data_IF_744632834260
#
_entry.id   IF_744632834260
#
_cell.length_a   1.000
_cell.length_b   1.000
_cell.length_c   1.000
_cell.angle_alpha   90.00
_cell.angle_beta   90.00
_cell.angle_gamma   90.00
#
_symmetry.space_group_name_H-M   'P 1'
#
loop_
_entity.id
_entity.type
_entity.pdbx_description
1 polymer ?
#
# COMPACT_ATOMS: atom_id res chain seq x y z
N UNK A 1 -31.14 -1.81 10.16
CA UNK A 1 -29.91 -1.93 10.22
C UNK A 1 -29.62 -0.55 10.46
N UNK A 2 -28.47 -0.39 11.62
CA UNK A 2 -27.91 1.28 11.08
C UNK A 2 -26.94 1.03 11.54
N UNK A 3 -25.49 1.52 10.69
CA UNK A 3 -23.97 1.88 10.69
C UNK A 3 -23.51 3.09 11.20
N UNK A 4 -22.46 2.85 11.67
CA UNK A 4 -22.18 3.99 12.95
C UNK A 4 -20.18 4.36 13.08
N UNK A 5 -20.17 5.16 13.14
CA UNK A 5 -18.75 5.36 13.13
C UNK A 5 -18.07 5.24 14.90
N UNK A 6 -17.63 4.38 15.48
CA UNK A 6 -17.33 3.95 16.88
C UNK A 6 -16.29 4.60 16.93
N UNK A 7 -15.02 4.40 15.72
CA UNK A 7 -13.43 4.95 16.49
C UNK A 7 -13.00 5.55 15.57
N UNK A 8 -12.10 7.01 15.23
CA UNK A 8 -11.25 7.23 14.43
C UNK A 8 -10.09 7.80 15.36
N UNK A 9 -8.91 7.03 14.70
CA UNK A 9 -7.43 7.33 14.86
C UNK A 9 -6.80 8.09 13.27
N UNK A 10 -6.44 9.17 13.67
CA UNK A 10 -5.69 9.76 12.44
C UNK A 10 -5.95 10.30 12.02
N UNK A 11 -6.13 10.91 10.81
CA UNK A 11 -6.85 11.70 9.95
C UNK A 11 -8.09 10.33 8.99
N UNK A 12 -8.91 11.25 9.43
CA UNK A 12 -10.16 9.99 9.13
C UNK A 12 -11.30 11.16 8.19
N UNK A 13 -11.61 11.09 7.11
CA UNK A 13 -12.86 12.38 6.52
C UNK A 13 -13.85 11.22 6.09
N UNK A 14 -15.13 11.76 6.00
CA UNK A 14 -16.36 11.33 6.08
C UNK A 14 -16.97 12.08 4.80
N UNK A 15 -18.01 11.61 3.62
CA UNK A 15 -18.33 12.22 2.53
C UNK A 15 -20.01 11.67 2.88
N UNK A 16 -21.06 12.56 2.60
CA UNK A 16 -22.51 12.22 3.02
C UNK A 16 -22.65 12.46 1.32
N UNK A 17 -23.42 11.81 0.96
CA UNK A 17 -24.03 11.16 -0.52
C UNK A 17 -22.36 11.75 -1.27
N UNK A 18 -22.92 13.05 -2.20
CA UNK A 18 -22.07 13.33 -3.12
C UNK A 18 -21.42 14.87 -2.64
N UNK A 19 -21.49 15.03 -1.73
CA UNK A 19 -21.03 16.08 -0.85
C UNK A 19 -19.70 16.35 -0.80
N UNK A 20 -19.27 17.22 -0.06
CA UNK A 20 -17.79 16.99 0.55
C UNK A 20 -17.58 16.57 1.38
N UNK A 21 -15.93 15.82 1.22
CA UNK A 21 -15.15 15.49 2.14
C UNK A 21 -15.41 15.88 4.00
N UNK A 22 -15.36 15.52 4.56
CA UNK A 22 -15.55 16.04 6.12
C UNK A 22 -14.61 15.45 7.00
N UNK A 23 -14.12 16.23 8.12
CA UNK A 23 -13.92 15.46 9.24
C UNK A 23 -14.25 14.66 10.39
N UNK A 24 -14.51 13.30 10.09
CA UNK A 24 -15.17 12.64 10.81
C UNK A 24 -15.03 12.43 12.54
N UNK A 25 -16.27 12.18 12.79
CA UNK A 25 -16.75 12.20 14.46
C UNK A 25 -17.03 11.18 14.89
N UNK A 26 -16.33 10.35 15.69
CA UNK A 26 -16.58 9.29 16.50
C UNK A 26 -18.61 9.50 16.60
N UNK A 27 -19.25 8.25 16.73
CA UNK A 27 -20.78 8.16 16.91
C UNK A 27 -21.56 9.01 15.91
N UNK A 28 -20.43 9.22 14.29
CA UNK A 28 -21.59 9.20 13.02
C UNK A 28 -22.44 8.83 12.78
N UNK A 29 -23.24 8.68 12.59
CA UNK A 29 -24.17 7.39 12.02
C UNK A 29 -24.05 8.21 10.06
N UNK A 30 -23.89 6.30 9.54
CA UNK A 30 -24.07 6.38 8.12
C UNK A 30 -24.84 5.99 7.36
N UNK A 31 -25.42 6.68 6.70
CA UNK A 31 -26.56 5.88 5.39
C UNK A 31 -26.17 5.60 4.47
N UNK A 32 -26.59 5.12 3.33
CA UNK A 32 -26.59 4.18 2.46
C UNK A 32 -25.90 5.57 1.25
N UNK A 33 -24.78 5.72 0.40
CA UNK A 33 -24.13 6.47 -0.33
C UNK A 33 -23.36 7.48 0.49
N UNK A 34 -23.35 7.42 1.88
CA UNK A 34 -21.89 7.82 2.41
C UNK A 34 -20.67 6.86 2.79
N UNK A 35 -19.83 7.90 2.59
CA UNK A 35 -18.25 6.85 1.85
C UNK A 35 -17.36 7.58 3.40
N UNK A 36 -16.88 6.83 4.08
CA UNK A 36 -15.22 7.08 4.63
C UNK A 36 -14.64 6.82 4.30
N UNK A 37 -12.76 7.53 4.47
CA UNK A 37 -11.90 7.29 4.07
C UNK A 37 -10.88 7.71 5.27
N UNK A 38 -9.62 6.78 5.07
CA UNK A 38 -8.44 6.97 5.90
C UNK A 38 -7.90 7.22 5.30
N UNK A 39 -6.76 8.60 6.04
CA UNK A 39 -5.41 8.39 5.48
C UNK A 39 -4.37 7.63 5.93
N UNK A 40 -2.56 7.89 5.39
CA UNK A 40 -1.81 7.06 6.05
C UNK A 40 -1.99 7.05 7.33
N UNK A 41 -1.55 6.11 8.07
CA UNK A 41 -1.03 5.82 9.48
C UNK A 41 -2.27 6.29 10.62
N UNK A 42 -4.13 5.99 9.89
CA UNK A 42 -5.07 5.96 10.09
C UNK A 42 -5.75 5.23 10.16
N UNK A 43 -6.88 4.91 11.00
CA UNK A 43 -7.76 3.54 10.70
C UNK A 43 -9.42 4.26 11.50
N UNK A 44 -10.43 3.70 10.95
CA UNK A 44 -11.91 3.83 11.73
C UNK A 44 -12.47 2.25 11.94
N UNK A 45 -13.64 2.65 12.88
CA UNK A 45 -14.27 0.98 12.91
C UNK A 45 -15.49 2.03 12.87
N UNK A 46 -16.41 0.89 12.40
CA UNK A 46 -17.43 1.01 11.57
C UNK A 46 -18.28 -0.01 12.13
N UNK A 47 -19.51 0.19 13.39
CA UNK A 47 -20.21 -1.02 13.75
C UNK A 47 -21.96 -0.77 12.92
N UNK A 48 -22.36 -1.92 13.05
CA UNK A 48 -23.81 -2.15 12.90
C UNK A 48 -24.15 -3.05 13.60
N UNK A 49 -25.79 -2.40 14.45
CA UNK A 49 -26.54 -3.24 15.37
C UNK A 49 -25.77 -4.06 16.37
N UNK A 50 -24.61 -4.19 16.74
CA UNK A 50 -23.35 -5.08 17.58
C UNK A 50 -23.39 -6.15 17.33
N UNK A 51 -23.35 -6.37 15.98
CA UNK A 51 -23.37 -7.86 14.98
C UNK A 51 -22.34 -7.69 14.17
N UNK A 52 -22.03 -6.67 13.65
CA UNK A 52 -21.31 -6.27 12.30
C UNK A 52 -20.12 -5.24 12.84
N UNK A 53 -18.78 -5.54 12.83
CA UNK A 53 -17.97 -4.47 12.99
C UNK A 53 -17.12 -4.32 11.55
N UNK A 54 -16.88 -3.07 10.82
CA UNK A 54 -15.48 -2.99 9.88
C UNK A 54 -15.00 -2.24 10.00
N UNK A 55 -13.13 -2.73 10.79
CA UNK A 55 -12.04 -2.10 10.29
C UNK A 55 -11.70 -1.50 9.13
N UNK A 56 -11.78 -0.34 9.43
CA UNK A 56 -11.10 0.61 8.03
C UNK A 56 -9.60 0.41 7.93
N UNK A 57 -8.74 0.10 7.58
CA UNK A 57 -7.26 -0.14 7.65
C UNK A 57 -6.82 1.45 6.90
N UNK A 58 -5.46 1.89 7.12
CA UNK A 58 -4.90 3.14 6.23
C UNK A 58 -4.93 2.82 5.07
N UNK A 59 -5.30 4.67 4.50
CA UNK A 59 -5.16 4.68 2.99
C UNK A 59 -6.44 3.82 2.14
N UNK A 60 -7.18 3.53 3.18
CA UNK A 60 -8.62 2.75 2.41
C UNK A 60 -10.29 3.76 2.73
N UNK A 61 -10.31 3.70 1.23
CA UNK A 61 -11.72 4.40 1.23
C UNK A 61 -13.28 3.07 1.32
N UNK A 62 -14.04 4.03 1.87
CA UNK A 62 -15.39 2.95 1.64
C UNK A 62 -16.73 3.59 1.97
N UNK A 63 -17.41 2.94 0.91
CA UNK A 63 -19.44 3.66 1.09
C UNK A 63 -20.22 2.63 1.28
N UNK A 64 -21.22 3.24 1.72
CA UNK A 64 -22.37 2.52 2.41
C UNK A 64 -23.11 2.08 1.10
N UNK A 65 -23.34 0.87 0.62
CA UNK A 65 -23.88 0.59 -0.87
C UNK A 65 -25.47 0.06 -0.37
N UNK A 66 -25.67 -0.70 0.94
CA UNK A 66 -26.85 -1.03 0.72
C UNK A 66 -27.15 -1.57 2.12
N UNK A 67 -28.22 -0.97 3.03
CA UNK A 67 -28.53 -1.44 4.48
C UNK A 67 -29.84 -1.83 4.82
N UNK A 68 -30.37 -3.27 5.06
CA UNK A 68 -31.69 -3.67 5.01
C UNK A 68 -31.51 -4.34 6.31
N UNK A 69 -32.68 -5.08 6.13
CA UNK A 69 -32.74 -5.85 8.28
C UNK A 69 -32.01 -7.49 7.91
N UNK A 70 -32.19 -7.26 6.17
CA UNK A 70 -31.02 -8.49 5.97
C UNK A 70 -30.39 -8.77 5.52
N UNK A 71 -29.45 -7.75 4.88
CA UNK A 71 -28.11 -7.49 4.30
C UNK A 71 -27.75 -6.23 4.31
N UNK A 72 -26.33 -5.46 4.42
CA UNK A 72 -25.42 -5.06 4.73
C UNK A 72 -24.27 -5.34 4.09
N UNK A 73 -24.66 -3.89 2.78
CA UNK A 73 -23.42 -3.73 1.65
C UNK A 73 -22.67 -2.64 1.93
N UNK A 74 -21.27 -3.11 1.65
CA UNK A 74 -20.16 -2.15 2.15
C UNK A 74 -19.47 -2.28 0.71
N UNK A 75 -18.55 -1.01 -0.30
CA UNK A 75 -18.16 -0.50 -1.13
C UNK A 75 -16.84 -0.56 -0.48
N UNK A 76 -16.08 -1.42 -1.15
CA UNK A 76 -14.47 -0.85 -0.99
C UNK A 76 -13.95 -0.46 -2.48
N UNK A 77 -13.81 0.88 -2.03
CA UNK A 77 -13.57 1.98 -3.27
C UNK A 77 -11.99 1.02 -3.45
N UNK A 78 -10.57 1.38 -2.52
CA UNK A 78 -9.35 1.33 -2.38
C UNK A 78 -9.14 0.95 -1.17
N UNK A 79 -7.72 -0.06 -0.81
CA UNK A 79 -7.44 -0.24 0.21
C UNK A 79 -7.40 -1.73 1.13
N UNK A 80 -7.90 -1.71 2.01
CA UNK A 80 -7.92 -2.96 3.43
C UNK A 80 -9.25 -2.42 4.39
N UNK A 81 -10.24 -3.23 4.11
CA UNK A 81 -11.25 -3.28 5.04
C UNK A 81 -10.96 -4.94 5.66
N UNK A 82 -11.58 -5.14 7.55
CA UNK A 82 -11.82 -6.50 7.65
C UNK A 82 -12.70 -6.50 8.43
N UNK A 83 -14.17 -7.49 8.17
CA UNK A 83 -15.14 -7.41 8.78
C UNK A 83 -15.36 -8.50 9.76
N UNK A 84 -15.43 -8.28 10.72
CA UNK A 84 -16.15 -9.09 11.78
C UNK A 84 -17.74 -9.13 11.99
N UNK A 85 -18.65 -10.63 11.65
CA UNK A 85 -19.42 -10.86 12.23
C UNK A 85 -19.91 -11.28 12.90
N UNK A 86 -20.69 -11.24 13.79
CA UNK A 86 -21.25 -12.09 15.53
C UNK A 86 -22.33 -12.93 14.75
N UNK A 87 -22.18 -14.58 15.03
CA UNK A 87 -23.20 -15.52 15.18
C UNK A 87 -24.15 -14.74 15.38
N UNK A 88 -25.91 -14.90 14.90
CA UNK A 88 -26.97 -14.90 15.51
C UNK A 88 -28.49 -14.50 14.52
N UNK A 89 -28.61 -13.15 14.29
CA UNK A 89 -30.11 -13.07 13.52
C UNK A 89 -29.62 -13.38 11.54
N UNK A 90 -30.32 -14.26 11.47
CA UNK A 90 -30.29 -13.94 9.56
C UNK A 90 -29.87 -12.71 8.97
N UNK A 91 -28.63 -12.63 9.15
CA UNK A 91 -28.25 -11.00 8.47
C UNK A 91 -27.02 -11.61 7.41
N UNK A 92 -26.89 -10.99 6.33
CA UNK A 92 -25.58 -11.37 5.78
C UNK A 92 -24.97 -10.04 5.34
N UNK A 93 -23.38 -9.94 5.75
CA UNK A 93 -22.40 -9.27 5.14
C UNK A 93 -22.32 -9.21 4.58
N UNK A 94 -21.98 -8.13 3.21
CA UNK A 94 -20.72 -8.41 1.90
C UNK A 94 -19.97 -6.74 1.85
N UNK A 95 -19.08 -7.47 1.26
CA UNK A 95 -17.87 -6.15 1.30
C UNK A 95 -17.88 -6.80 -0.30
N UNK A 96 -17.88 -5.38 -1.29
CA UNK A 96 -18.27 -5.57 -3.00
C UNK A 96 -16.78 -4.87 -3.12
N UNK A 97 -16.32 -5.07 -4.12
CA UNK A 97 -15.08 -4.61 -4.52
C UNK A 97 -15.71 -3.68 -6.15
N UNK A 98 -15.04 -1.81 -5.57
CA UNK A 98 -15.27 -1.00 -6.79
C UNK A 98 -14.26 -1.42 -7.70
N UNK A 99 -14.87 -0.88 -9.09
CA UNK A 99 -14.47 -1.17 -10.45
C UNK A 99 -13.93 -2.83 -10.53
N UNK A 100 -15.31 -3.79 -10.26
CA UNK A 100 -14.89 -4.98 -10.17
C UNK A 100 -16.17 -5.84 -9.78
N UNK A 101 -16.45 -7.15 -10.27
CA UNK A 101 -17.82 -7.69 -10.26
C UNK A 101 -17.21 -8.97 -8.58
N UNK A 102 -16.27 -8.18 -8.07
CA UNK A 102 -15.71 -9.19 -6.88
C UNK A 102 -16.73 -8.95 -5.76
N UNK A 103 -16.70 -9.80 -5.02
CA UNK A 103 -18.19 -10.32 -4.16
C UNK A 103 -17.47 -11.02 -2.74
N UNK A 104 -17.29 -10.70 -1.73
CA UNK A 104 -16.80 -11.00 -0.08
C UNK A 104 -18.30 -11.03 0.85
N UNK A 105 -18.81 -12.28 1.12
CA UNK A 105 -20.18 -12.15 2.12
C UNK A 105 -19.93 -13.79 3.51
N UNK A 106 -20.09 -12.96 3.90
CA UNK A 106 -20.85 -13.80 5.11
C UNK A 106 -21.71 -14.14 6.30
N UNK A 107 -22.04 -14.85 7.12
CA UNK A 107 -22.95 -14.62 7.66
C UNK A 107 -22.52 -14.49 9.30
N UNK A 108 -21.36 -15.37 9.20
CA UNK A 108 -20.79 -15.40 10.55
C UNK A 108 -18.79 -15.69 10.25
N UNK A 109 -18.01 -15.04 11.55
CA UNK A 109 -16.57 -15.12 11.02
C UNK A 109 -16.33 -13.75 10.90
N UNK A 110 -14.84 -13.47 10.63
CA UNK A 110 -14.30 -12.59 10.13
C UNK A 110 -12.85 -12.21 9.43
N UNK A 111 -13.26 -11.87 8.32
CA UNK A 111 -12.88 -11.66 6.56
C UNK A 111 -12.16 -10.05 6.41
N UNK A 112 -11.11 -10.64 5.78
CA UNK A 112 -10.77 -8.96 5.73
C UNK A 112 -10.49 -8.95 4.12
N UNK A 113 -10.72 -7.70 3.31
CA UNK A 113 -10.77 -7.83 1.78
C UNK A 113 -10.00 -6.38 1.45
N UNK A 114 -8.73 -7.12 0.56
CA UNK A 114 -8.22 -5.34 -0.36
C UNK A 114 -8.73 -5.43 -1.51
N UNK A 115 -8.44 -4.25 -2.39
CA UNK A 115 -8.86 -3.58 -3.44
C UNK A 115 -7.69 -2.77 -4.27
N UNK A 116 -7.03 -3.29 -4.64
CA UNK A 116 -6.30 -1.98 -5.16
C UNK A 116 -6.77 -0.68 -6.39
N UNK A 117 -8.31 -0.97 -6.13
CA UNK A 117 -8.63 0.41 -7.44
C UNK A 117 -8.72 -0.43 -8.61
N UNK A 118 -7.81 -0.99 -9.42
CA UNK A 118 -7.61 -1.07 -10.50
C UNK A 118 -8.10 -3.20 -10.85
N UNK A 119 -8.96 -3.53 -10.16
CA UNK A 119 -9.58 -4.57 -10.30
C UNK A 119 -8.88 -5.98 -9.85
N UNK A 120 -7.31 -5.62 -8.98
CA UNK A 120 -6.88 -6.83 -8.13
C UNK A 120 -7.67 -6.30 -6.74
N UNK A 121 -8.34 -7.53 -6.12
CA UNK A 121 -9.10 -8.27 -5.20
C UNK A 121 -8.27 -9.06 -4.94
N UNK A 122 -8.12 -9.39 -3.28
CA UNK A 122 -8.02 -10.02 -2.36
C UNK A 122 -8.80 -10.74 -1.49
N UNK A 123 -9.20 -11.63 -0.90
CA UNK A 123 -9.67 -11.79 0.37
C UNK A 123 -8.98 -12.78 1.15
N UNK A 124 -9.42 -12.74 2.14
CA UNK A 124 -8.53 -13.83 3.52
C UNK A 124 -9.82 -13.72 4.36
N UNK A 125 -9.81 -15.40 5.31
CA UNK A 125 -10.53 -15.41 6.15
C UNK A 125 -9.42 -16.21 7.44
N UNK A 126 -10.01 -15.28 8.33
CA UNK A 126 -9.40 -15.54 9.72
C UNK A 126 -10.15 -16.24 10.59
N UNK A 127 -11.38 -15.98 10.45
CA UNK A 127 -12.58 -17.13 11.27
C UNK A 127 -13.98 -17.22 10.34
N UNK A 128 -14.04 -18.83 10.78
CA UNK A 128 -15.56 -18.74 9.78
C UNK A 128 -15.16 -19.47 8.52
N UNK A 129 -16.21 -18.69 7.46
CA UNK A 129 -15.84 -19.08 6.09
C UNK A 129 -16.51 -17.72 5.21
N UNK A 130 -16.04 -17.50 4.21
CA UNK A 130 -16.61 -16.44 3.52
C UNK A 130 -16.91 -17.12 1.67
N UNK A 131 -17.68 -16.97 1.35
CA UNK A 131 -18.06 -17.04 0.19
C UNK A 131 -17.38 -15.65 -0.92
N UNK A 132 -16.70 -16.04 -1.63
CA UNK A 132 -15.94 -14.84 -2.55
C UNK A 132 -16.35 -15.36 -3.77
N UNK A 133 -16.64 -14.41 -4.84
CA UNK A 133 -17.49 -13.67 -5.83
C UNK A 133 -16.65 -13.44 -6.90
N UNK A 134 -16.38 -13.37 -8.06
CA UNK A 134 -15.56 -12.96 -9.13
C UNK A 134 -15.68 -13.39 -10.36
N UNK A 135 -15.91 -12.63 -11.69
CA UNK A 135 -15.73 -13.20 -12.74
C UNK A 135 -16.76 -14.40 -12.95
N UNK A 136 -17.99 -14.04 -12.00
CA UNK A 136 -18.65 -15.34 -12.27
C UNK A 136 -18.60 -16.59 -11.77
N UNK A 137 -17.41 -16.98 -11.04
CA UNK A 137 -17.25 -18.09 -10.34
C UNK A 137 -17.20 -17.76 -8.74
N UNK A 138 -17.10 -18.73 -8.06
CA UNK A 138 -17.65 -18.71 -6.78
C UNK A 138 -16.42 -19.72 -5.84
N UNK A 139 -15.85 -19.39 -5.02
CA UNK A 139 -14.73 -20.07 -3.78
C UNK A 139 -15.09 -19.55 -2.61
N UNK A 140 -15.11 -20.84 -1.48
CA UNK A 140 -15.24 -20.69 0.01
C UNK A 140 -13.63 -20.61 0.54
N UNK A 141 -13.19 -19.22 1.00
CA UNK A 141 -12.49 -19.21 1.74
C UNK A 141 -12.50 -19.50 3.25
N UNK A 142 -11.80 -20.21 3.63
CA UNK A 142 -12.17 -20.76 4.73
C UNK A 142 -10.86 -19.87 5.74
N UNK A 143 -11.06 -20.59 7.14
CA UNK A 143 -10.09 -19.55 8.22
C UNK A 143 -8.17 -20.41 7.47
N UNK A 144 -7.82 -19.15 7.89
CA UNK A 144 -6.43 -19.52 7.54
C UNK A 144 -6.09 -19.42 5.80
N UNK A 145 -6.76 -19.33 5.13
CA UNK A 145 -6.96 -19.36 3.50
C UNK A 145 -6.85 -17.59 3.40
N UNK A 146 -6.92 -17.42 1.71
CA UNK A 146 -6.78 -16.31 0.80
C UNK A 146 -7.03 -16.89 -0.29
N UNK A 147 -7.71 -16.29 -1.18
CA UNK A 147 -8.40 -16.23 -2.22
C UNK A 147 -8.04 -14.89 -3.15
N UNK A 148 -7.54 -14.61 -4.31
CA UNK A 148 -6.95 -13.47 -5.44
C UNK A 148 -7.81 -13.39 -6.78
N UNK A 149 -8.64 -12.18 -7.16
CA UNK A 149 -8.84 -12.57 -8.22
C UNK A 149 -8.00 -11.01 -8.84
N UNK A 150 -7.76 -11.25 -10.39
CA UNK A 150 -6.96 -10.16 -10.68
C UNK A 150 -7.86 -9.52 -12.27
N UNK A 151 -7.35 -8.59 -12.82
CA UNK A 151 -8.10 -8.92 -13.93
C UNK A 151 -8.06 -9.67 -15.15
N UNK A 152 -6.69 -9.86 -15.00
CA UNK A 152 -6.36 -10.85 -16.03
C UNK A 152 -6.70 -12.33 -15.64
N UNK A 153 -7.25 -12.87 -14.37
CA UNK A 153 -7.51 -13.99 -14.17
C UNK A 153 -8.98 -14.85 -14.46
N UNK A 154 -9.14 -15.91 -14.73
CA UNK A 154 -10.65 -16.22 -15.23
C UNK A 154 -12.05 -16.40 -14.04
N UNK A 155 -11.03 -15.91 -12.82
CA UNK A 155 -12.06 -15.91 -11.55
C UNK A 155 -10.79 -16.14 -10.30
N UNK A 156 -11.75 -15.75 -9.26
CA UNK A 156 -10.95 -15.81 -8.15
C UNK A 156 -9.85 -17.46 -7.69
N UNK A 157 -8.45 -17.59 -7.59
CA UNK A 157 -8.26 -18.21 -7.24
C UNK A 157 -8.39 -19.42 -6.33
N UNK A 158 -7.59 -20.78 -6.18
CA UNK A 158 -8.32 -22.14 -5.70
C UNK A 158 -7.56 -20.75 -3.98
N UNK A 159 -8.67 -20.90 -2.83
CA UNK A 159 -8.07 -20.41 -1.54
C UNK A 159 -6.96 -21.57 -1.08
N UNK A 160 -6.05 -20.88 -0.93
CA UNK A 160 -4.51 -21.58 -0.02
C UNK A 160 -4.27 -20.45 1.29
N UNK A 161 -3.45 -21.01 2.03
CA UNK A 161 -2.61 -20.23 3.06
C UNK A 161 -2.11 -19.29 2.46
N UNK A 162 -2.05 -18.18 3.09
CA UNK A 162 -1.22 -17.06 2.59
C UNK A 162 0.42 -17.20 2.62
N UNK A 163 0.90 -16.98 1.38
CA UNK A 163 2.16 -17.30 1.28
C UNK A 163 3.45 -16.62 2.29
N UNK A 164 4.39 -17.65 2.70
CA UNK A 164 5.23 -16.93 3.54
C UNK A 164 5.80 -15.93 3.61
N UNK A 165 6.13 -15.92 1.67
CA UNK A 165 6.72 -14.63 1.42
C UNK A 165 5.98 -13.77 0.25
N UNK A 166 5.83 -12.90 0.70
CA UNK A 166 5.07 -11.26 0.32
C UNK A 166 6.02 -10.79 -0.66
N UNK A 167 7.15 -10.64 -0.28
CA UNK A 167 8.21 -9.82 -1.44
C UNK A 167 9.48 -11.01 -2.24
N UNK A 168 8.68 -11.35 -3.34
CA UNK A 168 9.48 -12.42 -4.12
C UNK A 168 10.53 -12.03 -4.59
N UNK A 169 10.86 -10.76 -4.87
CA UNK A 169 11.86 -9.70 -5.35
C UNK A 169 12.13 -8.26 -4.88
N UNK A 170 13.02 -8.08 -4.60
CA UNK A 170 13.20 -6.19 -4.15
C UNK A 170 14.61 -6.39 -4.99
N UNK A 171 14.78 -5.16 -6.45
CA UNK A 171 15.84 -4.86 -6.68
C UNK A 171 16.40 -3.52 -6.05
N UNK A 172 16.84 -3.25 -5.39
CA UNK A 172 17.53 -2.31 -4.91
C UNK A 172 18.33 -2.08 -6.19
N UNK A 173 18.72 -0.63 -6.56
CA UNK A 173 19.56 -0.09 -7.02
C UNK A 173 21.12 0.18 -6.50
N UNK A 174 22.09 0.56 -6.94
CA UNK A 174 23.27 1.20 -6.91
C UNK A 174 23.23 2.32 -6.48
N UNK A 175 23.05 3.16 -5.49
CA UNK A 175 23.10 4.81 -6.06
C UNK A 175 24.27 5.07 -5.78
N UNK A 176 24.88 6.23 -6.80
CA UNK A 176 26.31 7.04 -6.95
C UNK A 176 25.62 7.84 -5.60
N UNK A 177 26.81 8.57 -5.11
CA UNK A 177 26.88 8.95 -3.66
C UNK A 177 26.32 10.68 -4.20
N UNK A 178 26.25 11.04 -5.56
CA UNK A 178 25.23 12.31 -5.86
C UNK A 178 23.88 12.02 -6.38
N UNK A 179 23.40 10.54 -5.96
CA UNK A 179 21.77 10.80 -6.52
C UNK A 179 20.98 10.83 -5.43
N UNK A 180 19.99 12.07 -5.32
CA UNK A 180 19.16 12.33 -4.57
C UNK A 180 17.77 11.49 -5.15
N UNK A 181 18.01 10.74 -5.99
CA UNK A 181 16.48 10.07 -6.38
C UNK A 181 16.73 8.57 -7.06
N UNK A 182 16.57 7.26 -6.25
CA UNK A 182 16.31 6.12 -7.03
C UNK A 182 15.00 5.21 -7.10
N UNK A 183 14.75 4.64 -7.95
CA UNK A 183 13.87 3.86 -8.75
C UNK A 183 14.01 2.61 -8.06
N UNK A 184 13.06 2.11 -7.17
CA UNK A 184 13.65 0.88 -6.54
C UNK A 184 11.92 0.25 -7.38
N UNK A 185 12.58 -1.34 -7.79
CA UNK A 185 11.54 -2.26 -8.52
C UNK A 185 11.58 -3.93 -8.01
N UNK A 186 10.66 -4.48 -7.88
CA UNK A 186 10.32 -5.72 -7.54
C UNK A 186 9.17 -6.29 -7.72
N UNK A 187 9.08 -7.64 -7.21
CA UNK A 187 8.00 -8.39 -7.42
C UNK A 187 6.90 -8.61 -5.76
N UNK A 188 5.71 -8.82 -5.87
CA UNK A 188 5.14 -9.01 -4.75
C UNK A 188 4.44 -10.04 -4.71
N UNK A 189 3.22 -10.38 -3.37
CA UNK A 189 2.14 -11.40 -4.41
C UNK A 189 0.72 -10.32 -4.58
N UNK A 190 0.16 -10.59 -5.39
CA UNK A 190 -1.06 -9.64 -6.03
C UNK A 190 -1.80 -9.71 -4.95
N UNK A 191 -2.35 -8.52 -4.22
CA UNK A 191 -3.54 -8.36 -3.63
C UNK A 191 -2.80 -7.43 -2.25
N UNK A 192 -1.59 -8.21 -1.89
CA UNK A 192 -1.17 -7.61 -0.53
C UNK A 192 -0.72 -6.15 -1.08
N UNK A 193 -0.50 -5.33 0.39
CA UNK A 193 -0.69 -4.00 0.26
C UNK A 193 1.14 -3.57 0.72
N UNK A 194 1.74 -2.78 -0.16
CA UNK A 194 3.05 -2.48 -0.10
C UNK A 194 3.07 -0.76 0.46
N UNK A 195 4.17 -0.85 1.01
CA UNK A 195 4.28 0.45 1.82
C UNK A 195 5.56 0.85 2.07
N UNK A 196 6.04 2.19 1.44
CA UNK A 196 7.47 2.40 1.20
C UNK A 196 7.12 4.53 1.71
N UNK A 197 8.53 4.81 2.05
CA UNK A 197 8.43 5.85 2.49
C UNK A 197 7.27 7.06 3.19
N UNK A 198 6.54 6.02 4.20
CA UNK A 198 4.77 6.59 4.80
C UNK A 198 3.67 6.07 3.34
N UNK A 199 4.09 5.70 2.34
CA UNK A 199 3.01 6.04 1.20
C UNK A 199 2.50 4.69 1.00
N UNK A 200 0.97 4.08 0.86
CA UNK A 200 0.22 2.55 0.31
C UNK A 200 0.47 2.34 -1.06
N UNK A 201 0.68 1.31 -1.56
CA UNK A 201 0.28 1.31 -2.92
C UNK A 201 0.37 -0.52 -2.77
N UNK A 202 0.06 -0.71 -4.38
CA UNK A 202 -0.17 -1.82 -4.48
C UNK A 202 0.47 -2.14 -5.96
N UNK A 203 1.25 -3.75 -5.89
CA UNK A 203 1.70 -4.43 -6.80
C UNK A 203 1.02 -4.67 -8.00
N UNK A 204 1.21 -4.63 -9.34
CA UNK A 204 0.79 -5.12 -10.28
C UNK A 204 -0.56 -6.40 -10.43
N UNK A 205 -1.31 -6.36 -11.45
CA UNK A 205 -1.52 -7.99 -11.35
C UNK A 205 -0.97 -8.92 -11.38
N UNK A 206 -0.02 -8.50 -12.22
CA UNK A 206 1.47 -9.75 -12.27
C UNK A 206 2.35 -9.49 -11.37
N UNK A 207 2.58 -8.89 -10.16
CA UNK A 207 2.62 -8.74 -9.08
C UNK A 207 4.00 -8.07 -9.23
N UNK A 208 3.96 -7.41 -10.13
CA UNK A 208 5.37 -6.21 -10.37
C UNK A 208 5.14 -4.86 -9.79
N UNK A 209 5.75 -4.56 -9.00
CA UNK A 209 6.00 -2.71 -8.74
C UNK A 209 7.34 -1.94 -8.98
N UNK A 210 6.86 -0.87 -8.84
CA UNK A 210 7.82 0.25 -9.33
C UNK A 210 7.91 1.45 -8.41
N UNK A 211 8.54 2.21 -8.01
CA UNK A 211 8.43 2.99 -7.33
C UNK A 211 9.97 4.05 -6.83
N UNK A 212 10.05 5.03 -6.88
CA UNK A 212 10.64 6.44 -7.09
C UNK A 212 10.80 6.87 -6.13
N UNK A 213 11.87 7.28 -5.16
CA UNK A 213 12.25 7.78 -3.86
C UNK A 213 13.17 8.65 -3.65
N UNK A 214 13.22 10.25 -2.88
CA UNK A 214 13.85 10.74 -3.23
C UNK A 214 14.31 11.07 -1.91
N UNK A 215 15.97 10.77 -1.76
CA UNK A 215 16.81 10.93 -0.70
C UNK A 215 16.79 11.95 -0.13
N UNK A 216 17.24 12.16 0.58
CA UNK A 216 17.90 13.26 1.31
C UNK A 216 19.17 13.26 1.71
N UNK A 217 20.17 14.57 2.23
CA UNK A 217 21.82 14.16 2.20
C UNK A 217 21.86 13.42 3.42
N UNK A 218 23.13 12.84 3.24
CA UNK A 218 23.36 11.87 4.28
C UNK A 218 23.37 10.73 3.85
N UNK A 219 23.07 10.36 5.52
CA UNK A 219 22.52 8.34 5.30
C UNK A 219 20.85 8.44 5.32
N UNK A 220 20.22 7.44 4.48
CA UNK A 220 18.91 7.06 4.49
C UNK A 220 18.65 5.90 4.40
N UNK A 221 18.20 5.12 5.42
CA UNK A 221 17.25 3.66 5.22
C UNK A 221 15.70 4.38 4.12
N UNK A 222 16.04 3.21 3.46
CA UNK A 222 14.71 2.98 2.41
C UNK A 222 14.11 1.81 3.31
N UNK A 223 13.13 1.91 3.43
CA UNK A 223 12.15 0.39 3.97
C UNK A 223 10.97 0.39 3.09
N UNK A 224 10.71 -1.00 2.69
CA UNK A 224 9.99 -1.81 1.67
C UNK A 224 9.04 -2.70 2.48
N UNK A 225 7.87 -2.31 3.74
CA UNK A 225 6.96 -3.61 3.97
C UNK A 225 6.16 -3.93 3.15
N UNK A 226 5.38 -5.09 3.00
CA UNK A 226 4.55 -6.05 2.67
C UNK A 226 3.63 -6.43 3.56
N UNK A 227 2.20 -6.11 3.63
CA UNK A 227 0.96 -6.64 4.64
C UNK A 227 0.16 -7.30 3.42
N UNK A 228 -0.27 -8.79 3.45
CA UNK A 228 -1.04 -9.99 3.69
C UNK A 228 -2.30 -9.25 3.43
N UNK A 229 -3.49 -9.36 2.70
CA UNK A 229 -4.83 -9.46 3.20
C UNK A 229 -5.24 -9.67 4.34
N UNK A 230 -4.49 -10.67 5.55
CA UNK A 230 -5.03 -11.14 7.09
C UNK A 230 -3.82 -10.84 7.73
N UNK A 231 -2.99 -9.80 7.29
CA UNK A 231 -2.15 -8.87 8.25
C UNK A 231 -0.55 -9.14 8.46
N UNK A 232 -0.26 -10.77 7.67
CA UNK A 232 1.26 -10.74 7.61
C UNK A 232 1.82 -9.96 7.21
N UNK A 233 2.92 -9.62 7.85
CA UNK A 233 3.71 -8.41 8.04
C UNK A 233 5.37 -9.29 7.16
N UNK A 234 6.26 -8.66 5.89
CA UNK A 234 7.76 -8.74 5.58
C UNK A 234 7.96 -7.58 5.36
N UNK A 235 9.32 -7.27 5.46
CA UNK A 235 10.15 -6.32 5.65
C UNK A 235 11.24 -6.45 4.51
N UNK A 236 11.59 -5.54 3.71
CA UNK A 236 12.96 -5.32 3.16
C UNK A 236 13.58 -3.98 3.23
N UNK A 237 14.86 -3.77 3.93
CA UNK A 237 15.51 -2.17 3.79
C UNK A 237 16.78 -2.29 3.34
N UNK A 238 17.51 -1.23 2.59
CA UNK A 238 18.72 -0.77 2.31
C UNK A 238 19.03 0.31 2.68
N UNK A 239 20.10 0.84 3.03
CA UNK A 239 20.86 1.83 3.41
C UNK A 239 21.56 2.83 2.32
N UNK A 240 21.18 3.93 1.97
CA UNK A 240 21.72 4.91 1.01
C UNK A 240 22.45 5.67 1.65
N UNK A 241 23.91 6.19 0.78
CA UNK A 241 24.27 7.85 1.28
C UNK A 241 24.63 7.98 0.34
N UNK A 242 24.08 9.53 0.56
CA UNK A 242 24.17 10.74 -0.36
C UNK A 242 25.30 11.92 0.50
N UNK A 243 25.95 11.90 -0.75
CA UNK A 243 26.57 13.33 -0.38
C UNK A 243 26.96 14.07 -1.94
N UNK A 244 26.50 15.03 -1.86
CA UNK A 244 26.43 15.89 -2.89
C UNK A 244 27.29 17.45 -2.72
N UNK A 245 28.12 17.18 -1.62
CA UNK A 245 29.30 18.30 -1.52
C UNK A 245 30.14 18.55 -2.32
N UNK A 246 30.64 19.36 -2.96
CA UNK A 246 31.36 19.59 -4.23
C UNK A 246 32.95 19.07 -4.06
N UNK A 247 33.67 18.17 -4.71
CA UNK A 247 34.86 17.82 -4.22
C UNK A 247 35.85 19.10 -3.51
N UNK A 248 36.31 18.47 -2.64
CA UNK A 248 37.75 19.47 -1.65
C UNK A 248 38.34 20.23 -2.93
N UNK A 249 38.88 21.67 -3.15
CA UNK A 249 39.53 21.76 -4.12
C UNK A 249 41.13 21.22 -3.43
N UNK A 250 41.69 20.49 -4.20
CA UNK A 250 43.04 20.12 -4.29
C UNK A 250 43.36 21.44 -4.60
N UNK A 251 44.70 21.82 -3.66
CA UNK A 251 45.94 22.66 -3.89
C UNK A 251 46.94 21.72 -4.85
N UNK A 252 46.93 21.64 -5.19
CA UNK A 252 48.27 21.27 -6.41
C UNK A 252 49.42 22.45 -6.37
N UNK A 253 50.25 22.38 -5.33
CA UNK A 253 51.33 23.34 -5.47
C UNK A 253 52.41 22.34 -6.55
N UNK A 254 52.17 22.79 -8.19
CA UNK A 254 53.04 22.43 -8.99
C UNK A 254 54.51 22.97 -8.80
N UNK A 255 55.24 22.84 -8.16
CA UNK A 255 57.01 23.84 -8.47
C UNK A 255 57.17 23.82 -9.94
N UNK A 256 56.72 25.14 -10.41
CA UNK A 256 57.21 25.37 -11.48
C UNK A 256 58.76 25.60 -11.52
N UNK A 257 59.80 24.65 -11.97
CA UNK A 257 61.21 24.92 -11.93
C UNK A 257 61.31 26.21 -12.57
N UNK A 258 62.00 26.89 -12.27
CA UNK A 258 62.60 28.23 -12.47
C UNK A 258 63.39 27.87 -14.11
N UNK A 259 62.97 28.19 -15.17
CA UNK A 259 63.48 27.97 -16.32
C UNK A 259 64.68 28.97 -16.16
N UNK A 260 65.96 28.18 -15.87
CA UNK A 260 67.37 28.87 -16.36
C UNK A 260 67.62 29.30 -17.44
N UNK A 261 67.46 30.32 -18.24
CA UNK A 261 67.72 30.92 -19.73
C UNK A 261 69.20 30.43 -19.92
N UNK A 262 69.15 29.71 -20.64
CA UNK A 262 70.56 29.52 -21.33
C UNK A 262 70.99 30.91 -21.61
N UNK A 263 72.46 31.06 -20.93
CA UNK A 263 73.37 32.58 -21.56
C UNK A 263 73.91 32.26 -22.28
N UNK A 264 73.18 33.20 -23.82
CA UNK A 264 74.41 33.31 -24.83
C UNK A 264 75.75 33.96 -24.76
N UNK A 265 76.75 33.00 -25.16
CA UNK A 265 78.10 33.39 -25.31
C UNK A 265 78.53 34.89 -25.99
N UNK A 266 78.57 35.94 -25.68
CA UNK A 266 79.45 36.93 -26.69
C UNK A 266 79.78 36.59 -27.68
N UNK A 267 79.54 36.73 -29.19
CA UNK A 267 80.76 36.95 -30.18
C UNK A 267 81.83 37.73 -29.92
N UNK A 268 82.72 37.82 -29.74
CA UNK A 268 84.00 38.97 -30.09
C UNK A 268 84.42 38.62 -31.23
N UNK A 269 84.03 40.08 -31.93
CA UNK A 269 84.61 40.01 -32.95
C UNK A 269 85.99 40.85 -32.46
N UNK A 270 87.32 40.69 -33.51
CA UNK A 270 88.41 41.36 -33.66
C UNK A 270 88.86 40.55 -35.58
N UNK A 271 89.48 42.26 -35.16
CA UNK A 271 89.58 42.72 -36.40
C UNK A 271 90.05 42.75 -38.09
#
# INVERSE_FOLDING_TARGET
>A
MQLSLQKVEGTVEVRRGKGAWEVAQPGAALHPSDAVRTQAASSAVIIGDEAVEVLVGAGTEVSVDSLTDELSRVLLETGIATATVRPGKRHTFEVKAANSDALARTTAGTFSMSNDGAGTVAVGAREGEVTFLGKGKVVIVRAGQQSVVTPTSTGPSEPAPVPSSLLRKVAWPDSRRNQRRIKISGEAVPGSRLEMGGQHFFPGPDGKFERTVDLKEGENLVQLRASSVMGTQQEAAQNYKVDTSPPKKLKVDLPWGSSSSPEVPAQTESP
#
